data_IF_208271252267
#
_entry.id   IF_208271252267
#
_cell.length_a   1.000
_cell.length_b   1.000
_cell.length_c   1.000
_cell.angle_alpha   90.00
_cell.angle_beta   90.00
_cell.angle_gamma   90.00
#
_symmetry.space_group_name_H-M   'P 1'
#
loop_
_entity.id
_entity.type
_entity.pdbx_description
1 polymer ?
#
# COMPACT_ATOMS: atom_id res chain seq x y z
N UNK A 1 4.75 20.96 26.73
CA UNK A 1 4.90 21.97 25.70
C UNK A 1 6.53 21.98 25.41
N UNK A 2 7.63 22.27 25.65
CA UNK A 2 9.08 22.19 25.52
C UNK A 2 9.35 20.87 24.85
N UNK A 3 8.97 19.26 25.20
CA UNK A 3 9.50 18.18 25.10
C UNK A 3 8.77 17.87 23.46
N UNK A 4 7.91 18.17 23.24
CA UNK A 4 7.02 18.12 21.82
C UNK A 4 7.48 19.15 20.96
N UNK A 5 8.05 20.19 21.77
CA UNK A 5 8.87 20.79 20.15
C UNK A 5 9.93 20.34 19.86
N UNK A 6 11.06 19.85 20.94
CA UNK A 6 12.31 18.98 20.22
C UNK A 6 11.62 17.62 19.66
N UNK A 7 10.79 16.98 19.78
CA UNK A 7 10.39 15.41 19.10
C UNK A 7 10.15 15.85 17.46
N UNK A 8 8.97 17.15 17.09
CA UNK A 8 8.96 18.14 16.29
C UNK A 8 9.73 18.46 15.23
N UNK A 9 11.22 18.76 15.88
CA UNK A 9 12.37 19.59 15.45
C UNK A 9 13.08 18.27 14.98
N UNK A 10 13.28 17.21 16.07
CA UNK A 10 13.88 16.21 15.65
C UNK A 10 12.97 14.90 14.46
N UNK A 11 11.80 15.28 13.88
CA UNK A 11 11.19 14.57 12.92
C UNK A 11 11.14 15.68 11.75
N UNK A 12 11.24 16.84 11.99
CA UNK A 12 11.62 17.28 10.70
C UNK A 12 13.04 17.55 10.41
N UNK A 13 14.27 17.01 11.22
CA UNK A 13 15.82 16.71 10.48
C UNK A 13 15.89 15.40 10.04
N UNK A 14 15.01 14.59 9.97
CA UNK A 14 15.45 13.37 9.04
C UNK A 14 14.50 13.56 7.64
N UNK A 15 14.98 14.45 6.94
CA UNK A 15 15.09 14.91 5.61
C UNK A 15 16.01 13.69 4.81
N UNK A 16 15.14 12.60 4.51
CA UNK A 16 16.43 11.80 3.41
C UNK A 16 16.97 12.74 1.98
N UNK A 17 17.61 13.26 2.35
CA UNK A 17 18.75 13.67 1.13
C UNK A 17 18.67 12.84 0.06
N UNK A 18 18.21 12.58 -0.69
CA UNK A 18 18.49 11.78 -2.17
C UNK A 18 19.86 13.09 -2.99
N UNK A 19 20.49 12.10 -3.02
CA UNK A 19 21.84 13.06 -3.28
C UNK A 19 21.38 13.66 -4.79
N UNK A 20 21.30 14.85 -5.01
CA UNK A 20 20.82 15.89 -6.09
C UNK A 20 22.30 16.38 -6.25
N UNK A 21 22.90 15.71 -7.85
CA UNK A 21 23.92 16.60 -7.62
C UNK A 21 23.45 17.73 -9.02
N UNK A 22 24.61 18.51 -8.71
CA UNK A 22 24.71 19.34 -10.34
C UNK A 22 25.39 19.31 -11.09
N UNK A 23 25.25 18.86 -12.34
CA UNK A 23 25.68 18.80 -13.86
C UNK A 23 25.65 19.38 -14.89
N UNK A 24 26.89 20.29 -15.40
CA UNK A 24 27.00 21.11 -16.43
C UNK A 24 26.64 19.77 -18.01
N UNK A 25 25.63 20.37 -18.33
CA UNK A 25 24.91 19.75 -19.79
C UNK A 25 24.87 20.37 -20.44
N UNK A 26 25.65 20.22 -21.78
CA UNK A 26 25.40 21.75 -22.83
C UNK A 26 25.21 23.35 -22.08
N UNK A 27 26.05 23.41 -21.60
CA UNK A 27 26.50 24.91 -21.12
C UNK A 27 25.30 25.01 -20.37
N UNK A 28 24.33 24.01 -19.97
CA UNK A 28 23.36 24.46 -18.67
C UNK A 28 23.60 23.28 -17.52
N UNK A 29 23.16 23.94 -16.43
CA UNK A 29 23.56 23.19 -14.99
C UNK A 29 22.17 22.85 -14.79
N UNK A 30 22.16 21.39 -14.85
CA UNK A 30 20.68 20.86 -14.14
C UNK A 30 21.19 19.85 -12.71
N UNK A 31 20.80 20.26 -11.94
CA UNK A 31 20.32 18.91 -11.09
C UNK A 31 19.37 17.88 -11.44
N UNK A 32 20.04 16.72 -10.93
CA UNK A 32 19.51 15.24 -11.19
C UNK A 32 19.97 14.49 -10.21
N UNK A 33 19.16 13.79 -9.75
CA UNK A 33 18.86 12.33 -9.33
C UNK A 33 19.13 11.19 -9.79
N UNK A 34 20.29 10.39 -9.07
CA UNK A 34 20.88 9.39 -9.63
C UNK A 34 20.06 8.38 -8.81
N UNK A 35 19.50 7.15 -10.27
CA UNK A 35 18.97 6.14 -9.89
C UNK A 35 19.44 5.09 -9.84
N UNK A 36 20.19 4.88 -10.73
CA UNK A 36 21.71 4.11 -11.00
C UNK A 36 22.56 3.94 -10.99
N UNK A 37 23.71 3.44 -10.33
CA UNK A 37 24.67 3.69 -9.99
C UNK A 37 25.76 2.67 -10.59
N UNK A 38 26.39 2.52 -11.42
CA UNK A 38 27.43 1.42 -12.07
C UNK A 38 27.88 1.80 -13.15
N UNK A 39 28.49 0.84 -14.31
CA UNK A 39 29.04 0.86 -15.22
C UNK A 39 28.59 2.24 -16.31
N UNK A 40 26.84 1.91 -16.63
CA UNK A 40 26.08 3.45 -16.96
C UNK A 40 24.82 3.46 -15.76
N UNK A 41 25.52 4.85 -15.36
CA UNK A 41 24.41 5.66 -14.43
C UNK A 41 23.56 6.00 -15.23
N UNK A 42 21.61 5.96 -14.51
CA UNK A 42 20.93 6.38 -14.88
C UNK A 42 20.18 8.03 -14.36
N UNK A 43 20.33 8.72 -14.73
CA UNK A 43 20.39 10.28 -13.56
C UNK A 43 18.69 10.57 -14.52
N UNK A 44 18.13 11.64 -13.64
CA UNK A 44 16.91 12.05 -13.58
C UNK A 44 16.66 13.27 -12.79
N UNK A 45 15.66 13.87 -13.68
CA UNK A 45 14.65 15.18 -13.20
C UNK A 45 13.86 15.48 -13.29
N UNK A 46 12.49 16.49 -13.35
CA UNK A 46 11.39 16.92 -13.74
C UNK A 46 11.84 18.71 -13.76
N UNK A 47 11.73 19.20 -14.98
CA UNK A 47 11.70 19.96 -15.83
C UNK A 47 9.81 20.67 -15.88
N UNK A 48 9.55 21.60 -15.33
CA UNK A 48 8.25 21.94 -15.86
C UNK A 48 7.23 21.19 -15.95
N UNK A 49 7.33 19.93 -14.75
CA UNK A 49 6.22 18.76 -15.04
C UNK A 49 6.80 17.78 -15.43
N UNK A 50 7.99 17.26 -16.30
CA UNK A 50 7.95 16.46 -17.60
C UNK A 50 9.53 16.01 -17.08
N UNK A 51 9.59 14.51 -16.74
CA UNK A 51 10.68 13.77 -16.67
C UNK A 51 11.40 14.24 -17.80
N UNK A 52 13.11 14.12 -17.63
CA UNK A 52 13.87 14.22 -18.38
C UNK A 52 15.59 12.83 -17.66
N UNK A 53 15.37 12.41 -18.39
CA UNK A 53 16.14 11.06 -18.28
C UNK A 53 17.74 11.03 -19.02
N UNK A 54 19.01 11.14 -18.56
CA UNK A 54 19.99 10.84 -18.95
C UNK A 54 20.93 9.72 -18.22
N UNK A 55 21.87 9.38 -19.11
CA UNK A 55 22.88 8.02 -18.95
C UNK A 55 23.96 9.40 -18.97
N UNK A 56 25.06 8.48 -17.79
CA UNK A 56 26.30 8.73 -17.26
C UNK A 56 27.27 7.67 -17.95
N UNK A 57 28.24 7.66 -18.96
CA UNK A 57 29.52 6.51 -19.03
C UNK A 57 30.60 7.01 -17.42
N UNK A 58 30.97 5.65 -17.59
CA UNK A 58 32.42 5.47 -16.38
C UNK A 58 32.85 6.93 -16.99
N UNK A 59 33.48 7.18 -18.01
CA UNK A 59 34.27 8.51 -18.16
C UNK A 59 33.83 9.77 -18.01
N UNK A 60 32.46 9.52 -17.34
CA UNK A 60 31.92 10.93 -17.15
C UNK A 60 30.96 11.62 -17.98
N UNK A 61 31.00 10.88 -19.16
CA UNK A 61 30.17 11.76 -20.06
C UNK A 61 28.55 11.72 -19.28
N UNK A 62 27.79 13.02 -20.05
CA UNK A 62 26.52 12.62 -19.73
C UNK A 62 25.59 12.75 -21.14
N UNK A 63 24.70 12.02 -21.17
CA UNK A 63 23.77 12.16 -22.59
C UNK A 63 22.41 11.96 -22.37
N UNK A 64 22.11 12.28 -22.61
CA UNK A 64 20.19 12.54 -22.34
C UNK A 64 19.65 11.36 -23.71
N UNK A 65 18.54 11.18 -22.55
CA UNK A 65 17.55 9.79 -23.25
C UNK A 65 16.45 10.35 -23.84
N UNK A 66 16.91 11.04 -25.30
CA UNK A 66 15.92 11.44 -26.14
C UNK A 66 14.96 11.33 -26.69
N UNK A 67 13.52 11.55 -27.04
CA UNK A 67 11.88 10.86 -27.76
C UNK A 67 11.41 12.21 -27.94
N UNK A 68 12.05 12.65 -29.27
CA UNK A 68 12.07 13.76 -30.01
C UNK A 68 10.49 13.17 -31.17
N UNK A 69 9.48 14.52 -31.20
CA UNK A 69 8.83 14.43 -32.71
C UNK A 69 9.38 14.93 -33.72
N UNK A 70 9.21 13.60 -34.58
CA UNK A 70 9.75 14.25 -36.23
C UNK A 70 8.70 14.82 -36.62
N UNK A 71 8.78 15.42 -37.88
CA UNK A 71 8.07 16.08 -38.89
C UNK A 71 6.65 15.55 -39.09
N UNK A 72 6.84 14.11 -39.05
CA UNK A 72 5.70 13.49 -39.16
C UNK A 72 4.77 13.08 -37.68
N UNK A 73 4.90 14.02 -36.99
CA UNK A 73 4.42 13.71 -35.49
C UNK A 73 4.51 12.39 -34.95
N UNK A 74 5.59 11.65 -35.51
CA UNK A 74 5.89 10.19 -34.64
C UNK A 74 7.18 10.48 -33.55
N UNK A 75 7.12 10.35 -32.47
CA UNK A 75 8.21 10.10 -31.77
C UNK A 75 9.44 9.35 -32.25
N UNK A 76 10.50 9.77 -32.41
CA UNK A 76 11.45 8.91 -33.02
C UNK A 76 12.47 7.85 -32.05
N UNK A 77 12.36 8.00 -31.22
CA UNK A 77 12.65 6.96 -29.83
C UNK A 77 14.52 7.14 -29.76
N UNK A 78 15.11 8.04 -29.95
CA UNK A 78 16.32 7.90 -30.04
C UNK A 78 17.28 7.64 -28.83
N UNK A 79 16.36 7.30 -27.90
CA UNK A 79 17.29 6.52 -26.86
C UNK A 79 17.94 5.58 -26.92
N UNK A 80 16.52 4.57 -27.44
CA UNK A 80 16.48 2.92 -27.67
C UNK A 80 17.88 3.30 -28.62
N UNK A 81 18.22 3.53 -29.31
CA UNK A 81 19.32 3.40 -30.25
C UNK A 81 20.69 3.79 -29.53
N UNK A 82 20.47 5.33 -28.69
CA UNK A 82 21.80 5.36 -27.79
C UNK A 82 21.94 4.63 -26.79
N UNK A 83 21.16 3.78 -26.01
CA UNK A 83 21.15 2.61 -25.20
C UNK A 83 21.91 1.89 -25.58
N UNK A 84 21.49 1.10 -26.79
CA UNK A 84 21.44 -0.40 -27.64
C UNK A 84 23.16 0.04 -28.07
N UNK A 85 23.84 1.28 -28.54
CA UNK A 85 25.38 1.13 -28.55
C UNK A 85 25.79 1.09 -27.26
N UNK A 86 25.47 1.63 -26.03
CA UNK A 86 26.29 1.67 -25.04
C UNK A 86 26.39 0.66 -24.20
N UNK A 87 25.28 -0.37 -24.43
CA UNK A 87 25.43 -1.52 -23.87
C UNK A 87 25.12 -2.78 -24.94
N UNK A 88 26.61 -2.53 -25.84
CA UNK A 88 27.00 -3.53 -26.87
C UNK A 88 26.11 -4.43 -27.52
N UNK A 89 24.57 -3.62 -28.02
CA UNK A 89 23.99 -4.10 -28.65
C UNK A 89 22.96 -4.66 -28.11
N UNK A 90 22.55 -4.70 -26.99
CA UNK A 90 21.10 -5.24 -26.25
C UNK A 90 20.24 -4.72 -27.07
N UNK A 91 19.14 -5.51 -26.49
CA UNK A 91 17.66 -5.38 -27.41
C UNK A 91 16.93 -3.94 -26.83
N UNK A 92 16.56 -2.91 -27.26
CA UNK A 92 15.82 -2.10 -26.66
C UNK A 92 14.18 -1.95 -27.66
N UNK A 93 13.97 -3.06 -28.43
CA UNK A 93 12.68 -2.93 -28.95
C UNK A 93 11.50 -2.95 -27.91
N UNK A 94 10.98 -3.39 -27.18
CA UNK A 94 9.94 -3.08 -25.83
C UNK A 94 10.62 -2.31 -24.72
N UNK A 95 11.57 -1.70 -24.81
CA UNK A 95 11.91 -0.74 -24.09
C UNK A 95 11.26 0.84 -24.35
N UNK A 96 10.21 1.25 -23.24
CA UNK A 96 9.57 2.41 -22.97
C UNK A 96 11.10 3.69 -22.31
N UNK A 97 10.34 4.94 -22.91
CA UNK A 97 11.11 5.96 -21.93
C UNK A 97 10.59 6.58 -20.76
N UNK A 98 10.27 5.12 -19.59
CA UNK A 98 9.75 5.25 -18.38
C UNK A 98 11.22 5.18 -17.53
N UNK A 99 11.49 5.75 -15.88
CA UNK A 99 12.06 5.25 -15.15
C UNK A 99 12.48 4.02 -14.87
N UNK A 100 11.30 3.10 -14.47
CA UNK A 100 11.07 1.56 -14.62
C UNK A 100 11.79 1.06 -15.37
N UNK A 101 11.40 1.10 -17.22
CA UNK A 101 12.00 0.41 -18.04
C UNK A 101 13.02 0.91 -18.03
N UNK A 102 13.82 1.92 -18.04
CA UNK A 102 15.29 2.37 -18.26
C UNK A 102 16.02 2.14 -17.45
N UNK A 103 15.39 1.94 -15.38
CA UNK A 103 16.22 1.41 -14.57
C UNK A 103 16.38 -0.03 -14.94
N UNK A 104 15.87 -0.89 -15.12
CA UNK A 104 15.71 -2.33 -15.14
C UNK A 104 16.46 -2.70 -16.55
N UNK A 105 16.30 -1.92 -17.33
CA UNK A 105 17.04 -1.74 -18.31
C UNK A 105 18.86 -1.92 -18.44
N UNK A 106 19.57 -0.78 -17.90
CA UNK A 106 20.68 -0.67 -16.99
C UNK A 106 20.53 -1.16 -15.51
N UNK A 107 20.61 -1.72 -15.19
CA UNK A 107 20.42 -2.62 -13.83
C UNK A 107 21.11 -3.58 -14.43
N UNK A 108 19.98 -4.78 -15.08
CA UNK A 108 20.46 -5.95 -16.42
C UNK A 108 21.91 -5.97 -16.48
N UNK A 109 21.96 -4.50 -17.44
CA UNK A 109 23.51 -4.28 -18.49
C UNK A 109 24.64 -4.12 -17.59
N UNK A 110 24.03 -3.39 -16.01
CA UNK A 110 25.26 -3.71 -14.91
C UNK A 110 25.69 -4.57 -14.38
N UNK A 111 24.78 -5.72 -13.96
CA UNK A 111 24.86 -6.87 -13.56
C UNK A 111 25.83 -7.82 -14.58
N UNK A 112 25.24 -7.65 -16.07
CA UNK A 112 26.17 -8.64 -16.59
C UNK A 112 27.29 -7.78 -17.04
N UNK A 113 27.64 -6.67 -17.13
CA UNK A 113 29.27 -5.84 -17.57
C UNK A 113 30.14 -5.52 -16.29
N UNK A 114 29.15 -5.94 -15.37
CA UNK A 114 30.14 -5.93 -14.04
C UNK A 114 29.72 -6.74 -12.73
N UNK A 115 30.68 -7.94 -12.68
CA UNK A 115 29.98 -8.97 -11.66
C UNK A 115 30.49 -8.28 -9.75
N UNK A 116 31.22 -7.14 -9.66
CA UNK A 116 30.93 -6.83 -8.71
C UNK A 116 29.48 -5.64 -8.47
N UNK A 117 28.98 -5.50 -9.17
CA UNK A 117 28.16 -4.84 -9.39
C UNK A 117 26.44 -5.21 -8.82
N UNK A 118 25.87 -4.46 -7.49
CA UNK A 118 24.94 -5.12 -6.84
C UNK A 118 23.34 -4.71 -7.33
N UNK A 119 22.46 -5.96 -8.16
CA UNK A 119 21.41 -5.36 -8.92
C UNK A 119 20.42 -4.77 -7.89
N UNK A 120 19.72 -3.02 -7.96
CA UNK A 120 19.17 -2.32 -7.74
C UNK A 120 17.47 -3.49 -8.12
N UNK A 121 17.40 -4.31 -8.93
CA UNK A 121 16.12 -4.66 -9.20
C UNK A 121 16.01 -5.25 -8.13
N UNK A 122 14.76 -5.16 -7.67
CA UNK A 122 14.21 -6.22 -6.53
C UNK A 122 13.28 -6.75 -7.18
N UNK A 123 13.23 -8.27 -7.47
CA UNK A 123 12.30 -9.15 -8.53
C UNK A 123 10.84 -8.86 -7.29
N UNK A 124 9.44 -7.69 -7.46
CA UNK A 124 8.33 -7.48 -6.90
C UNK A 124 7.77 -9.02 -7.01
N UNK A 125 7.70 -9.91 -5.57
CA UNK A 125 7.07 -10.65 -5.69
C UNK A 125 5.37 -10.96 -4.96
N UNK A 126 4.37 -11.19 -5.86
CA UNK A 126 3.33 -10.76 -4.89
C UNK A 126 2.59 -12.24 -3.98
N UNK A 127 2.54 -11.86 -2.47
CA UNK A 127 2.06 -12.98 -1.71
C UNK A 127 0.49 -12.54 -1.01
N UNK A 128 0.71 -13.90 -0.72
CA UNK A 128 -1.10 -13.97 -0.34
C UNK A 128 -0.94 -14.12 1.19
N UNK A 129 -1.41 -14.41 2.13
CA UNK A 129 -1.75 -14.66 3.61
C UNK A 129 -3.25 -14.85 3.73
N UNK A 130 -3.77 -15.54 4.57
CA UNK A 130 -5.07 -15.94 4.96
C UNK A 130 -5.13 -16.02 6.68
N UNK A 131 -6.02 -15.44 6.69
CA UNK A 131 -6.35 -15.32 8.64
C UNK A 131 -7.84 -15.47 8.66
N UNK A 132 -8.09 -16.05 10.04
CA UNK A 132 -9.42 -16.38 10.62
C UNK A 132 -9.31 -15.24 12.15
N UNK A 133 -10.60 -15.29 12.51
CA UNK A 133 -10.29 -14.03 13.85
C UNK A 133 -12.05 -14.53 14.31
N UNK A 134 -11.71 -14.25 15.62
CA UNK A 134 -13.36 -14.54 16.40
C UNK A 134 -12.77 -13.24 17.67
N UNK A 135 -13.78 -12.89 17.75
CA UNK A 135 -14.09 -11.73 18.52
C UNK A 135 -15.44 -11.52 19.25
N UNK A 136 -15.60 -10.14 19.25
CA UNK A 136 -16.80 -9.00 19.78
C UNK A 136 -17.22 -8.13 19.06
N UNK A 137 -18.40 -7.54 18.90
CA UNK A 137 -18.57 -6.59 18.13
C UNK A 137 -19.94 -5.64 18.42
N UNK A 138 -20.08 -4.46 18.91
CA UNK A 138 -21.20 -3.85 19.19
C UNK A 138 -22.11 -3.58 18.29
N UNK A 139 -21.44 -3.54 16.92
CA UNK A 139 -21.95 -3.60 15.83
C UNK A 139 -22.14 -1.80 15.87
N UNK A 140 -20.63 -1.01 15.53
CA UNK A 140 -21.26 0.55 16.57
C UNK A 140 -21.49 1.40 15.20
N UNK A 141 -21.61 1.25 13.77
CA UNK A 141 -22.83 1.88 12.84
C UNK A 141 -24.01 1.42 12.81
N UNK A 142 -24.28 0.73 14.10
CA UNK A 142 -26.03 0.90 13.62
C UNK A 142 -26.62 1.05 15.22
N UNK A 143 -28.12 1.55 14.99
CA UNK A 143 -29.04 2.10 15.90
C UNK A 143 -28.80 0.62 17.37
N UNK A 144 -28.09 1.20 18.11
CA UNK A 144 -28.25 -0.13 18.96
C UNK A 144 -27.51 0.51 20.69
N UNK A 145 -28.45 1.38 20.87
CA UNK A 145 -28.68 2.48 22.11
C UNK A 145 -27.96 1.67 23.32
N UNK A 146 -28.33 0.83 23.31
CA UNK A 146 -27.74 -0.04 24.83
C UNK A 146 -26.31 -0.41 24.77
N UNK A 147 -25.69 -0.29 23.51
CA UNK A 147 -24.27 -0.56 23.42
C UNK A 147 -24.10 -2.46 23.61
N UNK A 148 -25.08 -2.95 22.95
CA UNK A 148 -25.03 -4.51 23.37
C UNK A 148 -23.98 -5.03 22.25
N UNK A 149 -23.31 -6.07 22.66
CA UNK A 149 -22.25 -6.60 22.17
C UNK A 149 -22.77 -8.06 21.40
N UNK A 150 -22.42 -8.65 20.40
CA UNK A 150 -22.86 -9.92 19.99
C UNK A 150 -21.16 -10.36 19.42
N UNK A 151 -21.15 -11.99 19.52
CA UNK A 151 -20.32 -12.39 18.55
C UNK A 151 -19.68 -12.37 17.32
N UNK A 152 -18.39 -12.17 17.37
CA UNK A 152 -17.90 -12.06 15.81
C UNK A 152 -16.91 -13.37 15.29
N UNK A 153 -17.15 -13.51 14.04
CA UNK A 153 -16.12 -14.35 13.11
C UNK A 153 -15.63 -13.96 11.77
N UNK A 154 -14.44 -13.75 11.67
CA UNK A 154 -14.48 -13.14 10.14
C UNK A 154 -12.93 -14.20 9.32
N UNK A 155 -12.75 -14.05 8.02
CA UNK A 155 -12.14 -14.69 7.60
C UNK A 155 -11.68 -13.46 6.91
N UNK A 156 -9.91 -13.27 6.45
CA UNK A 156 -8.83 -12.48 5.42
C UNK A 156 -7.86 -13.25 4.74
N UNK A 157 -8.41 -12.65 3.54
CA UNK A 157 -7.04 -12.56 2.50
C UNK A 157 -6.63 -11.15 2.20
N UNK A 158 -5.53 -11.10 2.58
CA UNK A 158 -4.48 -10.34 2.75
C UNK A 158 -3.23 -10.48 1.77
N UNK A 159 -3.13 -9.37 0.64
CA UNK A 159 -2.51 -9.54 -0.58
C UNK A 159 -1.63 -8.48 -0.44
N UNK A 160 -0.23 -8.79 -0.71
CA UNK A 160 0.93 -8.12 -0.38
C UNK A 160 2.36 -7.70 -1.13
N UNK A 161 2.91 -6.88 -1.33
CA UNK A 161 4.35 -6.99 -1.74
C UNK A 161 5.48 -8.34 -0.78
N UNK A 162 6.06 -9.11 -1.68
CA UNK A 162 7.43 -9.70 -0.76
C UNK A 162 8.30 -8.33 -0.89
N UNK A 163 8.26 -7.70 0.41
CA UNK A 163 9.62 -6.95 1.21
C UNK A 163 10.56 -7.70 2.35
N UNK A 164 11.21 -7.45 2.57
CA UNK A 164 11.29 -7.76 3.94
C UNK A 164 11.11 -6.86 4.85
N UNK A 165 10.29 -5.84 4.78
CA UNK A 165 9.50 -5.08 5.78
C UNK A 165 7.85 -4.74 4.92
N UNK A 166 7.12 -5.26 4.76
CA UNK A 166 6.23 -5.05 4.21
C UNK A 166 4.95 -3.94 4.84
N UNK A 167 5.01 -2.81 3.99
CA UNK A 167 4.35 -1.75 4.65
C UNK A 167 2.92 -1.79 4.08
N UNK A 168 2.91 -2.14 3.14
CA UNK A 168 0.82 -1.53 2.25
C UNK A 168 0.66 -3.24 1.84
N UNK A 169 -0.77 -3.64 1.88
CA UNK A 169 -1.31 -4.28 1.90
C UNK A 169 -3.13 -4.03 1.61
N UNK A 170 -3.21 -4.77 0.00
CA UNK A 170 -4.50 -4.48 0.34
C UNK A 170 -5.52 -5.86 1.02
N UNK A 171 -6.67 -5.99 1.21
CA UNK A 171 -7.34 -7.16 2.07
C UNK A 171 -8.81 -7.21 1.33
N UNK A 172 -9.08 -8.50 1.49
CA UNK A 172 -10.63 -9.09 1.41
C UNK A 172 -10.94 -9.65 2.41
N UNK A 173 -12.47 -9.00 3.17
CA UNK A 173 -12.69 -9.94 4.54
C UNK A 173 -13.66 -10.15 4.61
N UNK A 174 -14.25 -10.98 5.14
CA UNK A 174 -15.97 -11.66 5.48
C UNK A 174 -16.11 -11.30 7.17
N UNK A 175 -17.21 -11.12 7.24
CA UNK A 175 -17.10 -10.98 8.85
C UNK A 175 -18.61 -11.75 9.15
N UNK A 176 -19.09 -12.07 10.28
CA UNK A 176 -20.11 -12.43 10.56
C UNK A 176 -20.50 -12.10 12.23
N UNK A 177 -21.32 -10.98 11.99
CA UNK A 177 -21.94 -11.07 13.76
C UNK A 177 -22.71 -11.64 14.28
N UNK A 178 -22.62 -12.45 15.35
CA UNK A 178 -24.33 -13.24 15.25
C UNK A 178 -25.09 -12.53 15.89
N UNK A 179 -26.63 -12.94 15.84
CA UNK A 179 -27.98 -12.51 16.51
C UNK A 179 -27.41 -12.95 18.22
N UNK A 180 -27.67 -12.14 19.40
CA UNK A 180 -27.78 -12.04 20.88
C UNK A 180 -29.22 -11.95 21.30
N UNK A 181 -29.57 -12.29 22.44
CA UNK A 181 -30.84 -11.64 22.66
C UNK A 181 -30.98 -11.04 23.28
N UNK A 182 -29.65 -10.09 23.34
CA UNK A 182 -29.67 -8.23 23.81
C UNK A 182 -29.82 -7.47 22.22
N UNK A 183 -29.42 -7.79 21.13
CA UNK A 183 -29.16 -7.43 20.31
C UNK A 183 -29.42 -8.36 18.98
N UNK A 184 -31.43 -8.40 18.79
CA UNK A 184 -32.03 -8.88 17.55
C UNK A 184 -31.48 -8.81 16.54
N UNK A 185 -30.15 -8.24 16.11
CA UNK A 185 -29.49 -8.04 14.98
C UNK A 185 -28.43 -8.61 14.51
N UNK A 186 -28.28 -9.80 13.28
CA UNK A 186 -26.87 -10.59 12.59
C UNK A 186 -26.52 -9.91 11.37
N UNK A 187 -25.98 -9.78 11.02
CA UNK A 187 -24.91 -9.50 9.48
C UNK A 187 -24.31 -10.06 9.20
N UNK A 188 -23.78 -10.61 7.89
CA UNK A 188 -22.61 -10.64 7.13
C UNK A 188 -22.28 -10.05 6.00
N UNK A 189 -21.14 -9.25 6.31
CA UNK A 189 -20.22 -8.43 5.94
C UNK A 189 -19.47 -8.93 4.72
N UNK A 190 -18.97 -8.46 3.50
CA UNK A 190 -17.99 -8.58 2.78
C UNK A 190 -17.10 -7.24 2.43
N UNK A 191 -16.28 -7.19 2.75
CA UNK A 191 -15.05 -6.15 2.47
C UNK A 191 -13.77 -5.73 2.09
N UNK A 192 -13.86 -4.70 1.03
CA UNK A 192 -12.51 -4.42 0.65
C UNK A 192 -11.46 -3.25 1.57
N UNK A 193 -10.62 -3.48 1.78
CA UNK A 193 -9.99 -2.32 2.21
C UNK A 193 -8.31 -2.63 1.79
N UNK A 194 -8.01 -1.51 2.93
CA UNK A 194 -6.31 -1.43 2.90
C UNK A 194 -5.50 -1.43 3.94
N UNK A 195 -3.96 -1.48 4.44
CA UNK A 195 -3.95 -1.74 5.52
C UNK A 195 -2.62 -1.20 5.10
N UNK A 196 -1.83 0.06 6.47
CA UNK A 196 -0.43 0.52 6.35
C UNK A 196 0.22 0.04 7.81
N UNK A 197 0.99 -0.51 7.75
CA UNK A 197 2.31 -0.69 8.67
C UNK A 197 2.91 0.52 8.87
N UNK A 198 2.73 1.06 9.47
CA UNK A 198 3.76 2.02 10.32
C UNK A 198 4.48 1.79 11.30
N UNK A 199 4.35 0.74 12.09
CA UNK A 199 5.66 0.22 12.64
C UNK A 199 5.68 -0.98 12.37
N UNK A 200 6.90 -1.68 11.78
CA UNK A 200 6.83 -2.80 11.32
C UNK A 200 8.46 -3.68 11.89
N UNK A 201 8.52 -4.69 12.53
CA UNK A 201 9.38 -5.27 12.81
C UNK A 201 9.18 -6.73 12.65
N UNK A 202 10.69 -7.38 12.40
CA UNK A 202 10.87 -8.98 12.22
C UNK A 202 9.52 -9.90 13.19
N UNK A 203 9.68 -9.65 14.53
CA UNK A 203 8.19 -10.09 16.04
C UNK A 203 7.11 -9.43 15.70
N UNK A 204 6.55 -8.51 15.77
CA UNK A 204 5.30 -8.11 15.46
C UNK A 204 5.17 -6.58 14.16
N UNK A 205 4.20 -5.95 13.89
CA UNK A 205 3.34 -5.08 12.97
C UNK A 205 2.44 -4.23 14.16
N UNK A 206 2.53 -3.37 14.15
CA UNK A 206 1.08 -2.49 14.21
C UNK A 206 0.91 -1.58 12.98
N UNK A 207 -0.61 -1.98 12.20
CA UNK A 207 -0.69 -1.08 11.43
C UNK A 207 -2.34 -0.50 11.68
N UNK A 208 -2.75 0.72 11.30
CA UNK A 208 -3.79 1.51 10.35
C UNK A 208 -4.62 0.27 9.55
N UNK A 209 -5.82 0.37 9.42
CA UNK A 209 -6.28 0.02 8.24
C UNK A 209 -7.89 0.52 7.97
N UNK A 210 -8.36 0.87 6.57
CA UNK A 210 -9.24 1.21 6.48
C UNK A 210 -10.33 0.09 5.35
N UNK A 211 -11.21 -0.20 5.69
CA UNK A 211 -12.26 -0.50 5.04
C UNK A 211 -12.93 0.57 3.77
N UNK A 212 -12.70 0.47 2.30
CA UNK A 212 -13.56 1.26 1.73
C UNK A 212 -14.46 0.68 1.08
N UNK A 213 -15.01 -0.40 0.75
CA UNK A 213 -16.03 -0.54 0.36
C UNK A 213 -16.83 -2.07 1.27
N UNK A 214 -18.00 -2.20 1.64
CA UNK A 214 -18.71 -3.12 2.50
C UNK A 214 -19.79 -3.47 1.62
N UNK A 215 -20.53 -4.74 1.25
CA UNK A 215 -21.63 -5.36 1.24
C UNK A 215 -22.10 -6.13 2.74
N UNK A 216 -23.09 -5.87 3.04
CA UNK A 216 -23.91 -6.09 3.94
C UNK A 216 -24.94 -6.71 3.91
N UNK A 217 -25.29 -8.36 4.46
CA UNK A 217 -26.36 -8.90 4.58
C UNK A 217 -26.92 -8.75 6.14
N UNK A 218 -27.91 -8.06 5.91
CA UNK A 218 -28.46 -7.86 7.65
C UNK A 218 -29.99 -8.52 7.51
N UNK A 219 -30.11 -9.06 9.08
CA UNK A 219 -31.52 -9.46 9.43
C UNK A 219 -31.46 -8.92 10.44
N UNK A 220 -32.81 -7.95 10.86
CA UNK A 220 -32.54 -7.41 12.32
C UNK A 220 -34.14 -7.22 12.27
N UNK A 221 -34.52 -7.66 14.13
CA UNK A 221 -36.03 -7.64 14.54
C UNK A 221 -36.12 -6.33 15.08
N UNK A 222 -37.04 -5.58 14.80
CA UNK A 222 -37.25 -4.29 15.43
C UNK A 222 -38.96 -4.31 15.77
N UNK A 223 -39.14 -3.85 17.22
CA UNK A 223 -40.58 -3.62 17.04
C UNK A 223 -41.53 -2.42 16.42
N UNK A 224 -42.80 -2.80 15.65
CA UNK A 224 -43.44 -1.67 15.43
C UNK A 224 -44.22 -1.13 16.09
N UNK A 225 -44.72 0.11 15.60
CA UNK A 225 -45.65 0.93 16.10
C UNK A 225 -46.82 0.29 16.90
N UNK A 226 -47.32 -0.85 16.81
CA UNK A 226 -48.28 -1.57 16.91
C UNK A 226 -47.86 -2.63 18.59
N UNK A 227 -46.74 -2.82 18.28
CA UNK A 227 -45.97 -3.65 19.59
C UNK A 227 -46.20 -4.86 18.86
N UNK A 228 -45.81 -5.35 17.68
CA UNK A 228 -45.87 -6.32 16.48
C UNK A 228 -44.26 -6.32 16.02
N UNK A 229 -43.69 -7.36 16.24
CA UNK A 229 -42.07 -8.08 15.87
C UNK A 229 -42.22 -7.77 13.96
N UNK A 230 -41.08 -7.49 13.91
CA UNK A 230 -40.80 -6.87 12.27
C UNK A 230 -40.03 -7.44 12.10
N UNK A 231 -39.71 -8.56 11.28
CA UNK A 231 -38.07 -9.09 11.02
C UNK A 231 -37.60 -8.39 9.55
N UNK A 232 -36.56 -7.75 9.51
CA UNK A 232 -36.16 -7.20 8.52
C UNK A 232 -34.81 -7.61 7.70
N UNK A 233 -34.49 -7.73 6.40
CA UNK A 233 -33.88 -8.44 5.95
C UNK A 233 -33.05 -7.33 4.68
N UNK A 234 -31.98 -6.81 4.97
CA UNK A 234 -31.56 -5.78 3.85
C UNK A 234 -30.38 -6.15 3.73
N UNK A 235 -30.16 -5.76 1.71
CA UNK A 235 -28.87 -5.58 1.33
C UNK A 235 -28.31 -4.88 1.26
N UNK A 236 -27.05 -4.35 1.78
CA UNK A 236 -27.09 -2.30 1.36
C UNK A 236 -25.00 -2.51 0.84
N UNK A 237 -24.71 -2.29 -0.05
CA UNK A 237 -23.83 -1.31 -0.37
C UNK A 237 -23.18 -0.13 -0.05
N UNK A 238 -21.67 -0.21 0.94
CA UNK A 238 -21.33 0.95 1.02
C UNK A 238 -20.27 1.87 0.71
N UNK A 239 -19.35 2.68 0.83
CA UNK A 239 -18.47 3.22 0.46
C UNK A 239 -18.40 4.11 2.29
N UNK A 240 -17.94 3.28 3.39
CA UNK A 240 -17.90 4.07 4.26
C UNK A 240 -16.64 4.65 4.78
N UNK A 241 -15.71 4.09 4.46
CA UNK A 241 -14.21 4.66 4.85
C UNK A 241 -14.08 4.11 6.10
N UNK A 242 -14.55 2.95 6.75
CA UNK A 242 -14.24 2.60 8.24
C UNK A 242 -12.77 2.46 8.98
N UNK A 243 -12.03 2.76 9.98
CA UNK A 243 -11.17 3.39 10.04
C UNK A 243 -10.61 1.66 11.26
N UNK A 244 -9.87 1.32 11.65
CA UNK A 244 -9.21 -0.01 12.60
C UNK A 244 -7.97 0.32 12.37
N UNK A 245 -7.34 0.05 13.73
CA UNK A 245 -6.23 -0.47 14.18
C UNK A 245 -5.75 -2.05 14.40
N UNK A 246 -4.50 -2.13 13.88
CA UNK A 246 -4.32 -4.02 14.59
C UNK A 246 -2.95 -4.15 14.50
N UNK A 247 -2.23 -5.41 15.07
CA UNK A 247 -0.94 -5.90 15.15
C UNK A 247 -1.24 -7.31 15.05
N UNK A 248 -0.26 -7.66 13.89
CA UNK A 248 0.26 -8.84 13.98
C UNK A 248 1.33 -9.28 14.54
N UNK A 249 1.87 -10.48 14.99
CA UNK A 249 2.61 -10.71 16.12
C UNK A 249 3.21 -12.25 15.47
N UNK A 250 4.24 -12.11 15.44
CA UNK A 250 4.83 -13.71 14.65
C UNK A 250 5.31 -14.41 15.97
N UNK A 251 4.67 -15.78 15.65
CA UNK A 251 4.79 -16.85 16.02
C UNK A 251 5.71 -18.58 15.98
N UNK A 252 5.54 -18.14 14.83
CA UNK A 252 6.18 -18.78 13.50
C UNK A 252 6.98 -18.22 12.76
N UNK A 253 7.47 -19.29 11.26
CA UNK A 253 8.18 -18.59 10.13
C UNK A 253 7.00 -17.64 9.06
N UNK A 254 5.64 -18.96 9.32
CA UNK A 254 4.55 -18.37 8.47
C UNK A 254 3.95 -17.65 9.61
N UNK A 255 3.70 -17.62 10.27
CA UNK A 255 2.43 -17.70 11.28
C UNK A 255 2.63 -16.70 12.28
N UNK A 256 0.93 -15.64 12.75
CA UNK A 256 1.04 -14.99 13.22
C UNK A 256 -0.54 -14.74 14.03
N UNK A 257 0.01 -14.19 15.27
CA UNK A 257 -1.48 -13.92 15.72
C UNK A 257 -1.65 -12.66 15.48
N UNK A 258 -2.82 -12.33 15.40
CA UNK A 258 -3.26 -11.17 14.70
C UNK A 258 -4.37 -10.51 15.92
N UNK A 259 -4.39 -9.44 16.24
CA UNK A 259 -5.39 -8.70 17.24
C UNK A 259 -5.95 -7.42 16.20
N UNK A 260 -7.04 -6.99 16.24
CA UNK A 260 -7.84 -6.40 15.34
C UNK A 260 -8.61 -5.69 16.69
N UNK A 261 -8.51 -4.30 16.68
CA UNK A 261 -9.64 -3.11 16.84
C UNK A 261 -10.22 -2.73 15.77
N UNK A 262 -11.41 -3.06 15.21
CA UNK A 262 -11.61 -2.96 13.09
C UNK A 262 -12.54 -1.91 12.92
N UNK A 263 -13.36 -1.47 14.02
CA UNK A 263 -14.24 -0.58 13.14
C UNK A 263 -13.90 0.93 14.37
N UNK A 264 -13.05 1.65 14.46
CA UNK A 264 -13.14 2.57 15.58
C UNK A 264 -14.00 3.91 15.02
N UNK A 265 -14.00 3.83 13.71
CA UNK A 265 -15.05 5.22 13.27
C UNK A 265 -15.14 5.08 12.09
N UNK A 266 -15.76 5.73 11.48
CA UNK A 266 -16.02 6.18 9.71
C UNK A 266 -16.07 7.37 9.14
N UNK A 267 -16.05 7.40 7.89
CA UNK A 267 -16.08 9.01 7.46
C UNK A 267 -17.35 9.09 6.97
N UNK A 268 -18.35 7.54 6.68
CA UNK A 268 -19.07 8.60 5.79
C UNK A 268 -20.61 7.62 6.71
N UNK A 269 -20.49 6.71 7.93
CA UNK A 269 -21.18 6.50 8.92
C UNK A 269 -21.67 6.78 10.52
N UNK A 270 -22.55 7.57 10.48
CA UNK A 270 -22.47 7.62 12.35
C UNK A 270 -22.71 6.91 13.32
N UNK A 271 -21.82 7.01 14.27
CA UNK A 271 -21.73 5.90 14.83
C UNK A 271 -22.82 5.67 16.15
N UNK A 272 -24.14 6.22 15.75
CA UNK A 272 -25.26 6.13 16.51
C UNK A 272 -25.42 5.94 18.11
N UNK A 273 -24.35 7.02 18.83
CA UNK A 273 -24.33 7.41 20.09
C UNK A 273 -23.11 6.43 20.45
N UNK A 274 -22.87 5.20 19.71
CA UNK A 274 -22.08 4.09 20.61
C UNK A 274 -20.63 4.78 20.22
N UNK A 275 -19.83 3.74 21.85
CA UNK A 275 -18.36 3.91 21.73
C UNK A 275 -18.18 3.01 21.19
N UNK A 276 -17.26 2.32 20.08
CA UNK A 276 -17.33 0.90 19.68
C UNK A 276 -16.61 0.19 20.36
N UNK A 277 -16.89 -1.40 20.49
CA UNK A 277 -16.20 -2.36 20.46
C UNK A 277 -16.31 -3.34 20.14
N UNK A 278 -15.57 -3.14 18.84
CA UNK A 278 -15.06 -4.29 17.68
C UNK A 278 -13.37 -4.67 17.75
N UNK A 279 -13.77 -5.55 18.49
CA UNK A 279 -12.38 -5.91 19.27
C UNK A 279 -12.18 -8.26 18.71
N UNK A 280 -10.97 -8.38 17.89
CA UNK A 280 -11.16 -10.08 17.24
C UNK A 280 -9.45 -10.02 17.68
N UNK A 281 -9.40 -11.49 18.28
CA UNK A 281 -8.04 -12.04 17.85
C UNK A 281 -8.30 -13.05 16.89
N UNK A 282 -7.15 -13.19 16.42
CA UNK A 282 -7.03 -14.40 15.09
C UNK A 282 -5.40 -14.89 15.02
N UNK A 283 -5.94 -15.75 13.74
CA UNK A 283 -4.56 -16.61 13.65
C UNK A 283 -4.17 -15.75 11.81
N UNK A 284 -3.56 -16.09 11.25
CA UNK A 284 -2.94 -15.47 9.87
C UNK A 284 -1.49 -16.31 9.71
N UNK A 285 -1.54 -16.87 8.60
CA UNK A 285 -0.53 -17.57 7.76
C UNK A 285 -0.38 -17.23 6.40
N UNK A 286 1.03 -17.20 6.05
CA UNK A 286 1.29 -16.73 4.70
C UNK A 286 1.22 -18.07 3.53
N UNK A 287 0.66 -17.68 2.73
CA UNK A 287 0.43 -19.18 1.52
C UNK A 287 1.77 -19.47 0.57
#
# INVERSE_FOLDING_TARGET
MRKILFLLIFLLAVQYNYSQNTYTINDQQLELKTEIDGKLDLLWNTFNGQYRYFVRTEDGQIQELKNTKGTDNKFQEEYKSLLSKLTNGQSTEKLKLTIFDLKKFLDNYNASADSSYTSVQKESKVKIRLGFSGGITNNPFVGNPENKIAPLIGTELEVFEENSLIRHSGFLQVRYAFESDELQYSTTEFSLGYRYRFLNKSTFSIYGQVKFATLNFTTATVIGSNNSELNINVTAFDIPLIFGIGSDIKVGENSFITIIYGELFAAFLDNQGNFSTDISVGYKFNL
#
